data_IF_931967190396
#
_entry.id   IF_931967190396
#
_cell.length_a   1.000
_cell.length_b   1.000
_cell.length_c   1.000
_cell.angle_alpha   90.00
_cell.angle_beta   90.00
_cell.angle_gamma   90.00
#
_symmetry.space_group_name_H-M   'P 1'
#
loop_
_entity.id
_entity.type
_entity.pdbx_description
1 polymer ?
#
# COMPACT_ATOMS: atom_id res chain seq x y z
N UNK A 1 -13.42 7.71 10.00
CA UNK A 1 -12.88 8.24 10.58
C UNK A 1 -11.45 7.45 10.38
N UNK A 2 -10.64 7.57 9.02
CA UNK A 2 -9.43 7.13 9.42
C UNK A 2 -8.17 7.44 10.53
N UNK A 3 -7.93 6.48 11.54
CA UNK A 3 -6.75 6.84 12.66
C UNK A 3 -5.53 6.94 11.76
N UNK A 4 -4.91 7.60 12.20
CA UNK A 4 -3.46 7.72 12.14
C UNK A 4 -2.78 6.18 12.58
N UNK A 5 -1.66 5.25 11.99
CA UNK A 5 -1.20 4.16 12.48
C UNK A 5 -0.70 4.21 13.71
N UNK A 6 -0.02 5.62 14.05
CA UNK A 6 0.53 6.08 15.01
C UNK A 6 -0.27 6.27 16.33
N UNK A 7 -1.13 6.69 16.19
CA UNK A 7 -2.26 6.43 17.17
C UNK A 7 -3.22 5.54 17.57
N UNK A 8 -3.01 4.73 19.10
CA UNK A 8 -3.37 3.53 19.27
C UNK A 8 -4.99 3.41 18.49
N UNK A 9 -5.49 2.56 18.45
CA UNK A 9 -6.61 1.96 18.05
C UNK A 9 -7.42 1.48 19.63
N UNK A 10 -8.35 1.75 19.98
CA UNK A 10 -9.46 0.77 20.72
C UNK A 10 -10.26 -0.17 20.52
N UNK A 11 -9.40 -1.37 19.70
CA UNK A 11 -10.70 -2.12 18.83
C UNK A 11 -10.24 -3.50 19.26
N UNK A 12 -9.18 -4.27 20.05
CA UNK A 12 -8.97 -5.34 19.96
C UNK A 12 -9.71 -5.60 21.85
N UNK A 13 -10.01 -4.92 22.47
CA UNK A 13 -10.39 -4.77 23.94
C UNK A 13 -9.15 -5.87 24.60
N UNK A 14 -7.81 -5.43 24.05
CA UNK A 14 -6.24 -5.53 24.97
C UNK A 14 -5.78 -4.38 24.92
N UNK A 15 -5.60 -3.69 26.16
CA UNK A 15 -4.64 -2.73 26.28
C UNK A 15 -3.63 -3.06 25.66
N UNK A 16 -2.70 -3.73 26.00
CA UNK A 16 -1.96 -4.72 25.50
C UNK A 16 -1.45 -4.73 23.83
N UNK A 17 -2.49 -5.50 23.17
CA UNK A 17 -2.51 -5.69 21.90
C UNK A 17 -2.56 -4.55 21.66
N UNK A 18 -3.49 -3.47 21.27
CA UNK A 18 -3.66 -2.01 20.94
C UNK A 18 -2.73 -0.57 20.86
N UNK A 19 -2.15 -1.19 22.08
CA UNK A 19 -0.65 0.05 21.96
C UNK A 19 0.65 -0.05 20.92
N UNK A 20 0.75 -1.49 20.84
CA UNK A 20 1.61 -2.13 19.89
C UNK A 20 1.29 -2.38 18.13
N UNK A 21 -0.23 -2.40 17.97
CA UNK A 21 -0.50 -3.25 16.61
C UNK A 21 -1.20 -2.32 16.14
N UNK A 22 -0.91 -2.30 14.72
CA UNK A 22 -2.03 -1.65 13.99
C UNK A 22 -3.11 -2.54 13.31
N UNK A 23 -4.34 -2.06 13.32
CA UNK A 23 -5.60 -2.67 13.20
C UNK A 23 -6.28 -2.40 11.42
N UNK A 24 -6.82 -3.74 11.28
CA UNK A 24 -7.13 -3.46 10.07
C UNK A 24 -8.83 -4.28 9.74
N UNK A 25 -9.51 -3.69 9.40
CA UNK A 25 -11.08 -4.06 9.61
C UNK A 25 -10.79 -4.21 7.58
N UNK A 26 -11.33 -5.35 7.44
CA UNK A 26 -11.85 -6.09 6.09
C UNK A 26 -13.38 -6.32 5.88
N UNK A 27 -13.60 -5.82 5.11
CA UNK A 27 -15.52 -6.73 4.06
C UNK A 27 -15.37 -7.78 4.55
N UNK A 28 -16.23 -8.57 4.47
CA UNK A 28 -16.78 -9.91 4.27
C UNK A 28 -18.52 -10.13 4.19
N UNK A 29 -18.59 -11.31 4.22
CA UNK A 29 -19.85 -11.92 4.25
C UNK A 29 -20.65 -11.42 5.50
N UNK A 30 -22.06 -11.09 5.82
CA UNK A 30 -22.83 -11.18 6.85
C UNK A 30 -22.72 -12.32 7.99
N UNK A 31 -22.67 -13.52 7.74
CA UNK A 31 -22.64 -14.64 7.90
C UNK A 31 -21.32 -15.80 8.31
N UNK A 32 -21.60 -16.53 8.81
CA UNK A 32 -20.34 -17.77 8.54
C UNK A 32 -20.54 -18.51 7.77
N UNK A 33 -19.19 -18.90 7.09
CA UNK A 33 -17.88 -17.96 7.71
C UNK A 33 -17.52 -17.24 7.42
N UNK A 34 -18.22 -15.86 7.53
CA UNK A 34 -17.81 -14.39 6.75
C UNK A 34 -16.59 -15.06 5.39
N UNK A 35 -17.22 -15.21 4.78
CA UNK A 35 -15.99 -15.27 3.61
C UNK A 35 -15.36 -14.13 3.13
N UNK A 36 -14.56 -13.74 2.83
CA UNK A 36 -14.34 -12.80 1.45
C UNK A 36 -14.13 -12.68 0.03
N UNK A 37 -14.04 -11.52 -0.96
CA UNK A 37 -13.55 -11.86 -2.00
C UNK A 37 -12.67 -12.07 -2.42
N UNK A 38 -11.97 -12.57 -3.60
CA UNK A 38 -10.77 -12.76 -3.70
C UNK A 38 -10.06 -11.42 -4.06
N UNK A 39 -10.72 -10.14 -4.25
CA UNK A 39 -10.32 -8.80 -4.22
C UNK A 39 -9.79 -7.92 -2.61
N UNK A 40 -10.81 -8.34 -1.54
CA UNK A 40 -10.52 -8.03 -0.67
C UNK A 40 -9.16 -8.92 0.03
N UNK A 41 -9.35 -9.95 -0.31
CA UNK A 41 -7.90 -10.53 0.56
C UNK A 41 -6.79 -10.64 -0.36
N UNK A 42 -6.65 -10.27 -1.51
CA UNK A 42 -5.83 -9.77 -2.17
C UNK A 42 -5.17 -8.51 -1.63
N UNK A 43 -6.15 -7.68 -1.53
CA UNK A 43 -6.01 -6.54 -1.14
C UNK A 43 -5.00 -6.31 0.22
N UNK A 44 -5.98 -7.18 1.50
CA UNK A 44 -5.18 -7.34 2.69
C UNK A 44 -3.62 -8.24 2.60
N UNK A 45 -3.39 -8.83 1.63
CA UNK A 45 -1.88 -9.28 1.35
C UNK A 45 -1.21 -7.44 1.39
N UNK A 46 -1.36 -6.93 0.08
CA UNK A 46 -0.83 -6.10 -0.09
C UNK A 46 -0.79 -4.93 0.96
N UNK A 47 -1.83 -4.99 1.99
CA UNK A 47 -1.75 -3.94 2.97
C UNK A 47 -0.77 -4.18 3.85
N UNK A 48 -0.79 -5.43 4.46
CA UNK A 48 -0.02 -6.16 5.27
C UNK A 48 1.35 -6.08 4.97
N UNK A 49 2.00 -6.41 3.28
CA UNK A 49 3.21 -5.82 2.67
C UNK A 49 3.66 -4.34 3.37
N UNK A 50 2.62 -3.66 2.79
CA UNK A 50 3.10 -2.05 3.08
C UNK A 50 2.88 -1.97 4.08
N UNK A 51 2.70 -2.41 5.40
CA UNK A 51 1.99 -1.94 6.52
C UNK A 51 4.02 -2.25 6.91
N UNK A 52 4.50 -3.58 6.62
CA UNK A 52 5.68 -4.20 6.81
C UNK A 52 6.67 -3.31 6.65
N UNK A 53 6.84 -2.85 5.14
CA UNK A 53 7.93 -2.12 4.70
C UNK A 53 8.00 -0.95 4.92
N UNK A 54 6.78 0.23 5.66
CA UNK A 54 6.75 1.45 6.24
C UNK A 54 7.45 1.34 8.05
N UNK A 55 7.29 0.38 8.00
CA UNK A 55 8.07 -0.22 9.54
C UNK A 55 9.11 -0.91 9.31
N UNK A 56 9.92 -1.04 8.34
CA UNK A 56 11.12 -1.56 8.07
C UNK A 56 11.38 -3.18 7.95
N UNK A 57 9.98 -3.77 8.36
CA UNK A 57 9.80 -5.19 8.31
C UNK A 57 10.10 -5.86 7.14
N UNK A 58 10.78 -7.37 7.49
CA UNK A 58 10.83 -8.00 6.06
C UNK A 58 10.24 -9.34 6.47
N UNK A 59 9.26 -9.91 7.80
CA UNK A 59 8.79 -10.99 7.83
C UNK A 59 7.33 -10.89 8.98
N UNK A 60 6.84 -11.37 7.92
CA UNK A 60 5.22 -11.50 9.08
C UNK A 60 4.67 -12.83 9.52
N UNK A 61 4.71 -12.71 10.92
CA UNK A 61 4.49 -14.50 11.34
C UNK A 61 3.45 -14.88 11.43
N UNK A 62 2.50 -15.67 11.41
CA UNK A 62 1.52 -15.79 12.30
C UNK A 62 1.87 -17.53 12.73
N UNK A 63 1.50 -18.28 14.57
CA UNK A 63 1.57 -19.24 15.52
C UNK A 63 0.17 -19.70 15.19
N UNK A 64 -0.90 -19.27 14.81
CA UNK A 64 -2.17 -20.19 15.18
C UNK A 64 -2.50 -20.31 16.76
N UNK A 65 -1.61 -19.76 17.86
CA UNK A 65 -1.61 -19.59 19.30
C UNK A 65 -1.72 -18.24 19.57
N UNK A 66 -2.38 -18.56 20.75
CA UNK A 66 -2.79 -16.36 21.60
C UNK A 66 -1.32 -16.38 22.48
N UNK A 67 -0.97 -17.51 22.89
CA UNK A 67 0.08 -17.78 24.37
C UNK A 67 1.24 -17.69 23.41
N UNK A 68 1.65 -18.24 22.72
CA UNK A 68 2.84 -17.89 21.55
C UNK A 68 3.03 -16.57 20.85
N UNK A 69 1.54 -16.37 20.24
CA UNK A 69 1.82 -14.91 19.84
C UNK A 69 2.25 -13.83 21.10
N UNK A 70 1.41 -13.81 21.96
CA UNK A 70 1.90 -12.89 22.84
C UNK A 70 3.16 -12.87 23.65
N UNK A 71 3.55 -13.83 24.08
CA UNK A 71 4.87 -14.10 24.46
C UNK A 71 6.13 -13.88 23.52
N UNK A 72 5.54 -14.07 22.07
CA UNK A 72 6.54 -13.80 21.52
C UNK A 72 7.11 -12.70 21.12
N UNK A 73 9.00 -12.17 21.19
CA UNK A 73 9.30 -10.82 21.30
C UNK A 73 9.38 -11.32 19.73
N UNK A 74 8.93 -10.06 18.78
CA UNK A 74 9.86 -9.93 17.36
C UNK A 74 11.15 -9.50 17.38
N UNK A 75 11.67 -10.02 16.63
CA UNK A 75 13.10 -9.48 16.08
C UNK A 75 12.96 -7.91 14.78
N UNK A 76 13.95 -7.30 15.11
CA UNK A 76 13.70 -6.54 14.72
C UNK A 76 12.98 -6.23 13.22
N UNK A 77 13.20 -7.03 12.46
CA UNK A 77 12.58 -7.50 11.05
C UNK A 77 11.73 -8.13 10.90
N UNK A 78 10.95 -8.48 11.81
CA UNK A 78 9.41 -9.18 12.41
C UNK A 78 8.33 -8.17 13.00
N UNK A 79 6.90 -8.73 12.18
CA UNK A 79 5.94 -8.37 12.70
C UNK A 79 4.94 -9.71 13.08
N UNK A 80 3.77 -9.53 13.99
CA UNK A 80 3.51 -10.96 14.29
C UNK A 80 1.57 -10.66 14.14
N UNK A 81 1.25 -11.26 13.25
CA UNK A 81 -0.55 -11.08 13.37
C UNK A 81 -1.29 -11.79 14.54
N UNK A 82 -2.03 -11.00 14.68
CA UNK A 82 -3.12 -11.68 16.42
C UNK A 82 -4.68 -11.42 15.76
N UNK A 83 -5.37 -11.69 16.36
CA UNK A 83 -6.65 -11.65 15.58
C UNK A 83 -7.48 -11.32 16.94
N UNK A 84 -8.66 -10.67 17.00
CA UNK A 84 -9.81 -10.02 18.20
C UNK A 84 -10.76 -11.13 18.77
N UNK A 85 -10.94 -12.43 18.44
CA UNK A 85 -11.61 -13.64 19.07
C UNK A 85 -10.41 -14.16 19.83
N UNK A 86 -9.19 -13.56 20.05
CA UNK A 86 -8.27 -13.98 21.39
C UNK A 86 -8.53 -13.45 22.65
N UNK A 87 -8.78 -11.83 22.19
CA UNK A 87 -9.20 -10.93 23.01
C UNK A 87 -10.70 -10.48 23.69
N UNK A 88 -11.43 -11.34 22.64
CA UNK A 88 -13.17 -10.45 23.23
C UNK A 88 -13.68 -12.02 22.62
N UNK A 89 -15.01 -12.07 23.49
CA UNK A 89 -16.15 -12.94 23.14
C UNK A 89 -16.51 -12.83 21.17
N UNK A 90 -16.23 -12.71 20.56
CA UNK A 90 -16.17 -12.19 18.88
C UNK A 90 -15.77 -13.14 17.84
N UNK A 91 -16.24 -12.99 17.06
CA UNK A 91 -16.27 -14.04 15.84
C UNK A 91 -15.01 -13.79 14.95
N UNK A 92 -15.10 -12.46 15.30
CA UNK A 92 -13.66 -11.64 14.34
C UNK A 92 -12.15 -12.70 14.24
N UNK A 93 -11.89 -13.02 12.93
CA UNK A 93 -11.94 -11.93 11.73
C UNK A 93 -12.85 -13.40 11.06
N UNK A 94 -13.29 -14.22 11.66
CA UNK A 94 -14.45 -15.35 10.83
C UNK A 94 -13.65 -16.62 10.63
N UNK A 95 -14.16 -17.45 10.41
CA UNK A 95 -13.27 -18.49 10.03
C UNK A 95 -12.62 -18.83 8.99
N UNK A 96 -13.41 -18.04 7.99
CA UNK A 96 -12.78 -18.29 7.09
C UNK A 96 -11.37 -17.40 6.07
N UNK A 97 -11.09 -16.51 7.14
CA UNK A 97 -9.87 -15.29 7.27
C UNK A 97 -9.27 -16.35 8.24
N UNK A 98 -10.02 -16.64 9.57
CA UNK A 98 -8.67 -17.39 10.34
C UNK A 98 -8.28 -18.82 10.00
N UNK A 99 -8.46 -19.76 9.18
CA UNK A 99 -7.74 -21.07 8.64
C UNK A 99 -6.94 -19.94 7.27
N UNK A 100 -7.01 -19.11 6.89
CA UNK A 100 -6.04 -18.23 5.65
C UNK A 100 -4.99 -17.80 6.75
N UNK A 101 -4.97 -17.33 7.81
CA UNK A 101 -3.34 -16.48 8.06
C UNK A 101 -2.40 -17.07 7.89
N UNK A 102 -1.72 -18.08 7.74
CA UNK A 102 -0.74 -18.77 7.70
C UNK A 102 -0.21 -18.27 5.94
N UNK A 103 -1.34 -18.76 5.02
CA UNK A 103 -1.49 -17.94 4.09
C UNK A 103 -1.19 -16.92 3.29
N UNK A 104 -2.11 -15.97 4.67
CA UNK A 104 -1.65 -14.30 4.68
C UNK A 104 -0.20 -14.30 5.25
N UNK A 105 0.65 -14.72 6.05
CA UNK A 105 1.54 -14.61 6.90
C UNK A 105 2.66 -14.80 5.31
N UNK A 106 2.66 -16.63 4.76
CA UNK A 106 3.57 -16.84 4.11
C UNK A 106 3.62 -15.69 2.92
N UNK A 107 2.43 -15.25 2.41
CA UNK A 107 2.67 -14.53 0.66
C UNK A 107 2.94 -12.97 1.25
N UNK A 108 2.86 -13.04 2.83
CA UNK A 108 3.33 -11.33 2.69
C UNK A 108 4.84 -11.25 2.61
N UNK A 109 5.56 -12.41 3.50
CA UNK A 109 6.81 -12.54 3.93
C UNK A 109 7.18 -12.71 2.32
N UNK A 110 7.14 -13.73 1.72
CA UNK A 110 7.25 -13.90 0.32
C UNK A 110 7.15 -12.77 -0.56
N UNK A 111 6.65 -12.02 -0.79
CA UNK A 111 6.62 -10.54 -1.32
C UNK A 111 7.50 -9.94 -0.40
N UNK A 112 7.56 -9.77 0.30
CA UNK A 112 9.11 -8.85 1.32
C UNK A 112 10.08 -9.44 0.69
N UNK A 113 10.64 -10.57 0.54
CA UNK A 113 11.41 -11.00 0.35
C UNK A 113 12.03 -10.91 -1.07
N UNK A 114 11.29 -10.76 -2.10
CA UNK A 114 11.39 -10.88 -2.96
C UNK A 114 11.36 -9.08 -3.61
N UNK A 115 10.92 -8.57 -2.92
CA UNK A 115 11.08 -6.96 -2.39
C UNK A 115 12.76 -6.55 -2.19
N UNK A 116 13.36 -7.54 -1.06
CA UNK A 116 14.55 -7.38 -0.78
C UNK A 116 15.68 -7.80 -1.65
N UNK A 117 15.23 -9.00 -2.15
CA UNK A 117 16.37 -9.44 -2.95
C UNK A 117 16.83 -8.63 -4.36
N UNK A 118 15.75 -8.33 -5.12
CA UNK A 118 15.59 -6.77 -6.30
C UNK A 118 16.05 -5.81 -5.68
N UNK A 119 17.58 -5.41 -4.95
CA UNK A 119 18.09 -4.05 -4.81
C UNK A 119 17.24 -3.36 -5.93
N UNK A 120 16.69 -2.48 -5.90
CA UNK A 120 16.19 -1.24 -6.97
C UNK A 120 14.94 -1.20 -7.76
N UNK A 121 14.16 -2.46 -8.01
CA UNK A 121 13.27 -2.50 -9.14
C UNK A 121 11.83 -2.58 -8.55
N UNK A 122 11.84 -2.06 -7.42
CA UNK A 122 9.96 -1.86 -6.87
C UNK A 122 10.44 -0.70 -6.34
N UNK A 123 11.20 0.44 -6.79
CA UNK A 123 10.33 2.07 -5.91
C UNK A 123 9.53 2.27 -6.62
N UNK A 124 8.35 2.44 -6.23
CA UNK A 124 7.55 3.06 -6.86
C UNK A 124 7.49 4.69 -6.83
N UNK A 125 7.60 5.18 -8.04
CA UNK A 125 8.12 6.25 -8.28
C UNK A 125 7.08 7.10 -8.83
N UNK A 126 7.09 7.99 -7.85
CA UNK A 126 5.37 9.19 -8.50
C UNK A 126 6.25 10.22 -9.50
N UNK A 127 5.82 10.21 -10.67
CA UNK A 127 6.30 10.80 -11.60
C UNK A 127 5.25 11.65 -11.98
N UNK A 128 5.89 13.02 -12.34
CA UNK A 128 5.00 14.17 -12.86
C UNK A 128 4.98 14.26 -14.31
N UNK A 129 3.66 14.03 -14.65
CA UNK A 129 3.58 14.05 -16.09
C UNK A 129 2.62 15.39 -16.58
N UNK A 130 3.12 15.83 -18.12
CA UNK A 130 2.92 17.40 -18.14
C UNK A 130 1.87 17.21 -19.96
N UNK A 131 1.10 15.78 -20.15
CA UNK A 131 0.67 15.69 -20.90
C UNK A 131 1.33 13.75 -21.69
N UNK A 132 0.18 13.80 -22.82
CA UNK A 132 0.28 12.19 -23.21
C UNK A 132 0.32 12.28 -24.51
N UNK A 133 0.82 12.27 -25.82
CA UNK A 133 0.53 12.60 -27.24
C UNK A 133 0.91 11.38 -27.96
N UNK A 134 -0.26 11.57 -28.97
CA UNK A 134 -0.17 10.57 -30.22
C UNK A 134 0.79 10.13 -31.48
N UNK A 135 1.20 12.26 -31.29
CA UNK A 135 1.92 12.17 -32.34
C UNK A 135 2.88 13.03 -31.87
N UNK A 136 4.62 12.89 -32.45
CA UNK A 136 5.72 13.31 -31.65
C UNK A 136 6.04 14.61 -32.20
N UNK A 137 5.10 15.34 -32.68
CA UNK A 137 5.21 16.82 -33.24
C UNK A 137 4.72 17.52 -32.04
N UNK A 138 3.73 17.34 -31.51
CA UNK A 138 2.99 17.71 -30.49
C UNK A 138 3.82 17.47 -28.93
N UNK A 139 4.12 16.39 -28.90
CA UNK A 139 5.33 16.07 -27.81
C UNK A 139 6.13 17.08 -27.69
N UNK A 140 6.68 17.49 -29.01
CA UNK A 140 8.40 18.00 -28.86
C UNK A 140 7.77 19.47 -28.69
N UNK A 141 6.92 20.08 -29.42
CA UNK A 141 6.24 21.37 -28.75
C UNK A 141 6.28 21.36 -27.12
N UNK A 142 5.15 20.45 -26.69
CA UNK A 142 4.84 20.88 -25.59
C UNK A 142 6.18 20.85 -24.52
N UNK A 143 7.39 19.83 -24.71
CA UNK A 143 8.57 19.68 -23.72
C UNK A 143 9.33 20.84 -24.76
N UNK A 144 9.26 21.48 -25.09
CA UNK A 144 9.93 22.38 -25.90
C UNK A 144 9.56 23.79 -25.14
N UNK A 145 8.27 24.03 -25.08
CA UNK A 145 7.38 25.37 -23.72
C UNK A 145 7.92 25.05 -22.41
N UNK A 146 7.88 23.80 -22.05
CA UNK A 146 7.99 23.86 -20.55
C UNK A 146 9.59 23.30 -20.29
N UNK A 147 10.42 23.25 -21.06
CA UNK A 147 11.80 23.41 -21.03
C UNK A 147 11.84 25.06 -21.14
N UNK A 148 11.68 25.99 -21.81
CA UNK A 148 11.89 27.50 -22.34
C UNK A 148 11.21 27.84 -20.30
N UNK A 149 10.23 27.47 -19.96
CA UNK A 149 9.70 28.19 -18.55
C UNK A 149 10.89 27.59 -17.24
N UNK A 150 12.05 26.95 -17.75
CA UNK A 150 13.03 26.67 -16.70
C UNK A 150 12.54 24.96 -15.99
N UNK A 151 12.18 23.95 -16.48
CA UNK A 151 11.98 22.78 -16.01
C UNK A 151 12.81 21.93 -16.50
N UNK A 152 13.10 20.75 -15.84
CA UNK A 152 13.55 19.70 -16.35
C UNK A 152 13.32 18.86 -16.73
N UNK A 153 13.11 18.77 -18.52
CA UNK A 153 12.00 17.73 -18.79
C UNK A 153 12.19 16.71 -19.89
N UNK A 154 12.02 15.87 -19.86
CA UNK A 154 11.78 15.12 -20.80
C UNK A 154 10.87 14.02 -21.60
N UNK A 155 11.29 13.31 -22.72
CA UNK A 155 9.52 12.79 -23.39
C UNK A 155 10.33 11.35 -23.45
N UNK A 156 9.39 10.33 -23.10
CA UNK A 156 9.25 9.08 -23.51
C UNK A 156 7.95 8.53 -24.61
N UNK A 157 8.70 7.27 -25.17
CA UNK A 157 7.72 6.74 -26.07
C UNK A 157 7.23 5.14 -25.12
N UNK A 158 6.18 4.84 -24.97
CA UNK A 158 5.83 4.25 -24.36
C UNK A 158 4.19 3.67 -25.13
N UNK A 159 4.16 2.52 -25.20
CA UNK A 159 2.89 2.00 -25.56
C UNK A 159 2.37 2.94 -27.00
N UNK A 160 3.22 3.36 -28.14
CA UNK A 160 3.16 4.26 -28.90
C UNK A 160 2.57 5.46 -28.67
N UNK A 161 2.99 5.90 -27.42
CA UNK A 161 2.36 7.11 -26.96
C UNK A 161 3.56 8.06 -26.64
N UNK A 162 3.74 9.20 -26.69
CA UNK A 162 4.51 10.20 -26.07
C UNK A 162 4.44 10.94 -24.90
N UNK A 163 5.37 10.64 -23.60
CA UNK A 163 4.72 10.59 -22.47
C UNK A 163 5.99 12.36 -22.22
N UNK A 164 5.05 13.00 -21.49
CA UNK A 164 6.23 14.75 -21.25
C UNK A 164 6.59 14.42 -19.51
N UNK A 165 7.27 14.39 -19.10
CA UNK A 165 7.58 14.11 -17.58
C UNK A 165 8.47 14.73 -16.80
N UNK A 166 9.06 15.25 -15.82
CA UNK A 166 9.42 16.39 -15.29
C UNK A 166 10.27 16.01 -14.35
N UNK A 167 9.73 14.87 -13.56
CA UNK A 167 10.60 14.19 -12.75
C UNK A 167 10.20 12.97 -11.82
N UNK A 168 10.68 11.88 -11.66
CA UNK A 168 10.21 10.96 -10.73
C UNK A 168 10.77 11.10 -9.06
N UNK A 169 9.84 10.84 -8.64
CA UNK A 169 9.84 10.94 -6.93
C UNK A 169 9.69 9.91 -6.11
N UNK A 170 10.72 8.98 -5.09
CA UNK A 170 10.47 8.51 -4.05
C UNK A 170 9.61 8.57 -2.88
N UNK A 171 9.62 9.91 -3.18
CA UNK A 171 8.45 10.72 -1.67
C UNK A 171 6.98 11.46 -2.64
N UNK A 172 6.25 10.64 -1.92
CA UNK A 172 4.95 11.53 -2.81
C UNK A 172 4.89 12.95 -2.68
N UNK A 173 5.19 13.26 -1.49
CA UNK A 173 4.99 15.01 -1.49
C UNK A 173 6.14 16.12 -2.43
N UNK A 174 7.73 15.33 -2.53
CA UNK A 174 8.58 16.02 -3.23
C UNK A 174 7.41 16.24 -4.72
N UNK A 175 6.81 15.08 -5.13
CA UNK A 175 5.70 14.96 -6.37
C UNK A 175 5.00 16.26 -6.56
N UNK A 176 4.35 16.17 -5.54
CA UNK A 176 3.10 17.31 -5.30
C UNK A 176 3.77 18.93 -5.21
N UNK A 177 4.58 19.07 -4.53
CA UNK A 177 5.56 20.27 -4.16
C UNK A 177 5.46 20.41 -6.21
N UNK A 178 6.51 19.53 -7.18
CA UNK A 178 7.20 19.91 -8.52
C UNK A 178 6.01 19.86 -8.82
N UNK A 179 4.59 19.12 -8.77
CA UNK A 179 3.34 19.56 -9.80
C UNK A 179 2.36 20.60 -9.35
N UNK A 180 2.89 21.43 -7.80
CA UNK A 180 2.17 22.68 -7.89
C UNK A 180 3.26 24.00 -8.67
N UNK A 181 4.31 23.72 -8.20
CA UNK A 181 5.00 24.53 -9.44
C UNK A 181 4.81 24.24 -10.54
N UNK A 182 4.88 23.48 -11.18
CA UNK A 182 4.21 23.29 -12.75
C UNK A 182 3.31 23.84 -13.22
N UNK A 183 1.91 23.69 -12.12
CA UNK A 183 0.89 23.96 -12.42
C UNK A 183 0.88 25.49 -12.30
N UNK A 184 1.25 26.12 -11.36
CA UNK A 184 1.52 27.54 -11.06
C UNK A 184 2.69 28.03 -12.30
N UNK A 185 3.17 27.62 -13.04
CA UNK A 185 3.88 28.43 -14.23
C UNK A 185 2.69 28.14 -16.10
N UNK A 186 1.29 27.57 -15.53
CA UNK A 186 0.56 27.51 -16.36
C UNK A 186 0.33 26.57 -17.29
N UNK A 187 1.04 25.12 -16.83
CA UNK A 187 0.91 24.00 -17.47
C UNK A 187 0.17 22.93 -16.87
N UNK A 188 -0.94 22.21 -17.84
CA UNK A 188 -1.41 20.76 -16.88
C UNK A 188 -0.67 20.19 -16.47
N UNK A 189 -0.71 19.63 -15.49
CA UNK A 189 0.20 18.59 -14.71
C UNK A 189 -0.78 17.27 -13.80
N UNK A 190 0.04 15.94 -13.78
CA UNK A 190 -0.22 15.10 -12.62
C UNK A 190 0.76 14.22 -12.73
N UNK A 191 -0.31 13.09 -11.70
CA UNK A 191 1.05 12.78 -10.44
C UNK A 191 0.55 11.16 -11.47
N UNK A 192 1.67 10.30 -11.93
CA UNK A 192 1.28 8.91 -12.22
C UNK A 192 2.26 8.33 -11.26
N UNK A 193 1.74 6.70 -10.83
CA UNK A 193 2.81 5.58 -10.31
C UNK A 193 3.29 4.85 -11.35
N UNK A 194 4.84 4.66 -11.29
CA UNK A 194 5.29 3.46 -12.20
C UNK A 194 6.24 2.96 -11.07
N UNK A 195 5.93 1.50 -11.18
CA UNK A 195 7.44 0.56 -11.04
C UNK A 195 8.42 1.01 -11.93
N UNK A 196 9.37 0.24 -11.63
CA UNK A 196 10.86 -0.10 -12.23
C UNK A 196 10.78 -0.76 -13.44
N UNK A 197 9.60 -1.57 -13.63
CA UNK A 197 9.45 -2.28 -14.77
C UNK A 197 8.53 -1.74 -15.44
N UNK A 198 8.62 -0.12 -15.83
CA UNK A 198 7.48 0.59 -16.65
C UNK A 198 6.22 0.58 -16.84
N UNK A 199 5.59 -0.45 -15.45
CA UNK A 199 3.94 -0.56 -15.55
C UNK A 199 3.55 0.72 -14.53
N UNK A 200 2.29 1.08 -14.98
CA UNK A 200 1.26 1.90 -14.25
C UNK A 200 0.83 1.54 -13.00
N UNK A 201 1.07 1.59 -12.05
CA UNK A 201 0.71 1.39 -10.97
C UNK A 201 -0.81 2.40 -10.80
N UNK A 202 -1.85 1.89 -10.77
CA UNK A 202 -3.24 2.76 -10.03
C UNK A 202 -3.05 3.20 -8.70
N UNK A 203 -3.42 4.32 -8.53
CA UNK A 203 -3.41 5.09 -6.70
C UNK A 203 -5.10 3.74 -6.42
N UNK A 204 -4.17 3.08 -4.94
CA UNK A 204 -5.39 2.60 -4.02
C UNK A 204 -6.17 3.47 -3.83
N UNK A 205 -7.28 3.82 -4.58
CA UNK A 205 -8.44 5.01 -4.26
C UNK A 205 -9.29 3.61 -3.47
N UNK A 206 -9.25 3.10 -2.00
CA UNK A 206 -9.89 2.20 -1.46
C UNK A 206 -10.94 2.73 -0.95
N UNK A 207 -12.05 2.88 -1.83
CA UNK A 207 -13.46 3.09 -1.42
C UNK A 207 -13.76 1.79 -0.47
N UNK A 208 -13.99 1.65 0.84
CA UNK A 208 -14.27 0.27 1.43
C UNK A 208 -15.73 1.00 1.37
N UNK A 209 -16.68 0.07 0.60
CA UNK A 209 -18.15 -0.14 0.99
C UNK A 209 -18.29 -0.78 2.20
N UNK A 210 -18.75 0.01 2.99
CA UNK A 210 -19.31 -0.59 4.07
C UNK A 210 -20.40 -1.93 4.12
N UNK A 211 -20.02 -2.89 4.19
CA UNK A 211 -20.39 -3.91 5.05
C UNK A 211 -20.89 -4.00 6.65
N UNK A 212 -22.06 -4.36 6.59
CA UNK A 212 -22.06 -3.90 8.22
C UNK A 212 -21.59 -4.99 8.88
N UNK A 213 -20.59 -6.05 8.69
CA UNK A 213 -20.10 -6.72 8.93
C UNK A 213 -18.39 -6.47 8.77
N UNK A 214 -17.91 -6.81 9.81
CA UNK A 214 -16.38 -6.23 9.12
C UNK A 214 -15.35 -7.50 9.90
N UNK A 215 -14.56 -7.90 9.21
CA UNK A 215 -13.58 -8.87 9.72
C UNK A 215 -12.31 -8.20 10.48
N UNK A 216 -12.00 -8.35 11.85
CA UNK A 216 -10.48 -7.92 12.39
C UNK A 216 -9.58 -8.44 12.31
N UNK A 217 -8.06 -8.16 11.77
CA UNK A 217 -7.00 -8.90 12.10
C UNK A 217 -6.08 -7.62 12.87
N UNK A 218 -4.93 -8.12 13.71
CA UNK A 218 -4.31 -7.09 13.96
C UNK A 218 -2.18 -7.33 13.65
N UNK A 219 -1.77 -6.77 13.26
CA UNK A 219 -0.29 -6.65 13.12
C UNK A 219 0.46 -5.99 13.91
N UNK A 220 1.17 -6.88 14.93
CA UNK A 220 2.06 -6.04 16.05
C UNK A 220 3.17 -6.00 15.45
N UNK A 221 4.15 -4.80 15.93
CA UNK A 221 4.95 -4.78 15.86
C UNK A 221 6.22 -5.35 17.37
#
# INVERSE_FOLDING_TARGET
>A
MIVDEADRSWCSSSEENDQRAVTIECASDVSEPYAMTQDVYNKLIKLCVDICQRNGKTKLLWFADKSESLNYIPKSKEMVLTVHRWFANKSCPGNWLYERLSDVADRVTEELSVGNSLDDSSKIAYQVQCGVYSEKVNAEEQLKRIKNAGFDVFMKKINGMYKIQIGAYNVKENAEIMLEKIKSAGFDAFITMENNLGKEVLPLNIVAQLSRQKSKIFIMN
#
